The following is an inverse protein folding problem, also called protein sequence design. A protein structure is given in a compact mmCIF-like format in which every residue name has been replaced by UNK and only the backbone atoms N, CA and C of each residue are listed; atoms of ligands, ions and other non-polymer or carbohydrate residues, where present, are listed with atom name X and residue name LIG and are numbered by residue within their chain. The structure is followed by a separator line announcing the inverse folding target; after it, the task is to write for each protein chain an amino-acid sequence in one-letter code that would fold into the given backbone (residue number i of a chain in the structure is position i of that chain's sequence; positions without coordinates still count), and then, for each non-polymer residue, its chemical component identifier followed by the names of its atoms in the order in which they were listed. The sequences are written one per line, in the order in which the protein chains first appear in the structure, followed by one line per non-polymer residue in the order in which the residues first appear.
data_IF_583705415945
#
_entry.id   IF_583705415945
#
_cell.length_a   1.000
_cell.length_b   1.000
_cell.length_c   1.000
_cell.angle_alpha   90.00
_cell.angle_beta   90.00
_cell.angle_gamma   90.00
#
_symmetry.space_group_name_H-M   'P 1'
#
loop_
_entity.id
_entity.type
_entity.pdbx_description
1 polymer ?
#
# COMPACT_ATOMS: atom_id res chain seq x y z
N UNK A 1 -25.51 12.88 18.11
CA UNK A 1 -23.27 12.74 18.03
C UNK A 1 -23.86 13.32 16.37
N UNK A 2 -23.44 14.48 16.44
CA UNK A 2 -23.36 15.06 14.95
C UNK A 2 -22.70 14.26 13.99
N UNK A 3 -22.87 14.05 12.70
CA UNK A 3 -21.69 13.52 11.78
C UNK A 3 -20.45 14.11 11.75
N UNK A 4 -19.96 14.67 12.15
CA UNK A 4 -18.50 15.47 12.92
C UNK A 4 -18.15 14.79 14.06
N UNK A 5 -18.63 14.53 14.63
CA UNK A 5 -18.17 13.65 16.23
C UNK A 5 -17.63 12.69 15.66
N UNK A 6 -18.43 12.12 15.12
CA UNK A 6 -18.67 10.80 14.41
C UNK A 6 -17.25 10.50 13.32
N UNK A 7 -17.50 11.12 12.52
CA UNK A 7 -16.17 11.21 11.58
C UNK A 7 -14.90 11.56 12.08
N UNK A 8 -14.89 12.20 13.29
CA UNK A 8 -13.43 12.82 13.91
C UNK A 8 -13.17 11.65 14.62
N UNK A 9 -14.28 10.89 15.26
CA UNK A 9 -13.66 9.39 16.31
C UNK A 9 -13.30 8.48 15.38
N UNK A 10 -14.35 8.00 14.03
CA UNK A 10 -13.34 7.22 13.37
C UNK A 10 -12.35 7.23 13.10
N UNK A 11 -11.65 8.44 12.14
CA UNK A 11 -10.63 8.62 11.71
C UNK A 11 -9.63 9.01 13.06
N UNK A 12 -9.61 9.33 14.13
CA UNK A 12 -8.78 8.81 15.09
C UNK A 12 -8.60 7.57 15.67
N UNK A 13 -9.73 6.54 15.44
CA UNK A 13 -9.43 5.51 15.86
C UNK A 13 -8.85 4.99 14.25
N UNK A 14 -9.04 5.07 13.43
CA UNK A 14 -8.48 4.59 12.39
C UNK A 14 -6.73 4.59 12.05
N UNK A 15 -6.33 6.22 12.08
CA UNK A 15 -5.23 6.52 12.52
C UNK A 15 -3.97 5.70 13.73
N UNK A 16 -4.89 5.44 14.74
CA UNK A 16 -4.36 4.59 15.75
C UNK A 16 -3.89 3.11 15.20
N UNK A 17 -5.13 3.20 14.74
CA UNK A 17 -4.71 1.40 14.27
C UNK A 17 -3.46 0.86 13.24
N UNK A 18 -3.56 2.62 12.44
CA UNK A 18 -2.68 2.57 11.46
C UNK A 18 -1.19 2.56 11.99
N UNK A 19 -0.94 3.44 13.25
CA UNK A 19 -0.11 3.66 13.93
C UNK A 19 0.37 2.29 14.83
N UNK A 20 -0.41 1.39 15.44
CA UNK A 20 0.00 0.30 15.92
C UNK A 20 0.13 -0.68 15.05
N UNK A 21 -0.29 -0.78 13.74
CA UNK A 21 0.26 -1.81 12.75
C UNK A 21 1.54 -1.43 12.48
N UNK A 22 2.15 -0.26 11.89
CA UNK A 22 2.99 0.69 11.26
C UNK A 22 4.12 -0.35 12.36
N UNK A 23 4.35 0.20 14.15
CA UNK A 23 5.15 0.02 15.01
C UNK A 23 5.00 -1.49 15.61
N UNK A 24 4.46 -2.24 15.02
CA UNK A 24 4.52 -3.86 15.35
C UNK A 24 5.35 -4.09 14.16
N UNK A 25 5.61 -3.33 13.05
CA UNK A 25 6.62 -4.05 12.38
C UNK A 25 8.20 -3.83 12.51
N UNK A 26 9.23 -4.20 12.38
CA UNK A 26 10.67 -4.03 12.78
C UNK A 26 10.94 -2.96 12.12
N UNK A 27 11.26 -1.87 12.89
CA UNK A 27 11.59 -0.55 12.60
C UNK A 27 13.18 -0.47 12.07
N UNK A 28 13.61 -1.02 11.16
CA UNK A 28 14.72 -0.85 10.21
C UNK A 28 14.67 0.63 9.27
N UNK A 29 13.80 1.37 9.00
CA UNK A 29 14.49 2.22 8.02
C UNK A 29 13.41 3.29 8.72
N UNK A 30 14.16 4.21 7.93
CA UNK A 30 13.75 6.19 8.34
C UNK A 30 12.80 6.36 8.05
N UNK A 31 12.08 5.72 6.86
CA UNK A 31 10.78 5.78 6.23
C UNK A 31 9.15 5.57 7.31
N UNK A 32 9.59 4.69 8.02
CA UNK A 32 8.56 4.02 9.35
C UNK A 32 8.65 5.04 10.19
N UNK A 33 9.88 5.58 10.85
CA UNK A 33 9.67 6.58 11.62
C UNK A 33 9.18 7.93 11.15
N UNK A 34 9.40 8.21 10.05
CA UNK A 34 8.61 8.81 9.53
C UNK A 34 6.91 9.52 8.59
N UNK A 35 6.57 8.16 8.45
CA UNK A 35 5.13 7.60 8.12
C UNK A 35 4.54 7.80 9.67
N UNK A 36 4.56 7.32 10.72
CA UNK A 36 4.02 7.22 12.10
C UNK A 36 4.61 8.41 12.50
N UNK A 37 5.06 9.44 12.29
CA UNK A 37 4.64 11.21 12.85
C UNK A 37 4.33 11.50 12.04
N UNK A 38 3.67 11.22 11.10
CA UNK A 38 2.68 11.67 9.64
C UNK A 38 1.97 11.35 10.80
N UNK A 39 1.43 9.77 10.67
CA UNK A 39 0.05 9.41 11.33
C UNK A 39 -0.12 10.30 13.13
N UNK A 40 0.81 10.16 13.50
CA UNK A 40 0.74 10.98 15.31
C UNK A 40 -0.17 12.40 14.66
N UNK A 41 0.14 13.11 13.81
CA UNK A 41 -0.03 14.30 13.10
C UNK A 41 -1.44 14.44 13.29
N UNK A 42 -1.99 13.42 12.21
CA UNK A 42 -3.22 13.05 11.79
C UNK A 42 -4.05 12.89 12.89
N UNK A 43 -3.41 11.75 13.88
CA UNK A 43 -4.60 11.12 15.22
C UNK A 43 -4.79 12.73 15.99
N UNK A 44 -3.88 13.29 16.59
CA UNK A 44 -3.91 14.68 17.24
C UNK A 44 -4.74 15.88 16.35
N UNK A 45 -4.64 15.83 15.06
CA UNK A 45 -5.62 16.96 14.38
C UNK A 45 -7.10 16.18 14.74
N UNK A 46 -7.52 15.05 14.07
CA UNK A 46 -8.63 14.23 14.31
C UNK A 46 -9.18 14.75 16.26
N UNK A 47 -8.58 13.76 16.67
CA UNK A 47 -8.64 13.90 17.96
C UNK A 47 -8.84 15.55 18.68
N UNK A 48 -8.49 16.52 18.12
CA UNK A 48 -8.49 17.61 18.89
C UNK A 48 -9.69 18.28 18.17
N UNK A 49 -10.18 18.04 16.79
CA UNK A 49 -11.79 18.05 15.84
C UNK A 49 -12.64 17.26 16.99
N UNK A 50 -12.30 16.60 17.12
CA UNK A 50 -13.62 15.88 18.33
C UNK A 50 -13.80 16.51 19.24
N UNK A 51 -12.97 16.63 20.29
CA UNK A 51 -12.22 17.24 21.45
C UNK A 51 -13.52 18.67 21.26
N UNK A 52 -13.34 19.50 20.16
CA UNK A 52 -14.09 21.02 19.79
C UNK A 52 -15.18 20.87 19.98
N UNK A 53 -15.42 19.59 19.61
CA UNK A 53 -17.14 19.45 19.56
C UNK A 53 -18.29 18.74 20.88
N UNK A 54 -17.01 18.40 21.73
CA UNK A 54 -17.49 17.71 22.70
C UNK A 54 -17.17 18.43 23.75
N UNK A 55 -16.54 19.62 23.90
CA UNK A 55 -16.08 20.60 25.30
C UNK A 55 -16.23 22.39 24.44
N UNK A 56 -17.54 22.10 24.11
CA UNK A 56 -17.43 23.64 23.05
C UNK A 56 -17.04 24.75 24.14
N UNK A 57 -17.08 24.66 25.55
CA UNK A 57 -16.53 25.96 26.32
C UNK A 57 -14.67 26.17 26.49
N UNK A 58 -14.01 24.90 25.79
CA UNK A 58 -12.54 25.48 25.16
C UNK A 58 -12.60 25.43 23.33
N UNK A 59 -13.28 25.75 22.94
CA UNK A 59 -13.73 25.95 21.59
C UNK A 59 -12.51 26.57 21.00
N UNK A 60 -11.91 27.82 21.77
CA UNK A 60 -10.84 28.62 21.27
C UNK A 60 -9.40 28.30 21.60
N UNK A 61 -9.17 27.50 22.27
CA UNK A 61 -7.96 26.72 22.39
C UNK A 61 -7.79 25.53 21.47
N UNK A 62 -9.12 24.84 21.58
CA UNK A 62 -9.05 23.32 20.52
C UNK A 62 -8.76 23.80 18.97
N UNK A 63 -9.29 25.10 18.66
CA UNK A 63 -9.31 25.77 16.82
C UNK A 63 -7.60 26.22 16.80
N UNK A 64 -7.15 26.76 17.80
CA UNK A 64 -5.51 26.83 17.88
C UNK A 64 -4.95 25.41 17.76
N UNK A 65 -5.01 24.49 18.75
CA UNK A 65 -4.28 23.34 18.52
C UNK A 65 -4.91 22.49 17.35
N UNK A 66 -5.68 22.56 16.81
CA UNK A 66 -6.46 22.04 15.36
C UNK A 66 -5.45 23.11 14.29
N UNK A 67 -5.30 24.18 14.73
CA UNK A 67 -4.17 24.67 13.48
C UNK A 67 -2.46 24.33 13.42
N UNK A 68 -2.26 24.03 15.12
CA UNK A 68 -1.22 23.87 15.14
C UNK A 68 -0.71 22.28 14.37
N UNK A 69 -1.65 21.50 14.98
CA UNK A 69 -1.81 19.79 14.81
C UNK A 69 -1.88 19.78 12.97
N UNK A 70 -3.01 20.62 12.46
CA UNK A 70 -2.96 20.60 10.53
C UNK A 70 -1.67 20.74 10.03
N UNK A 71 -1.02 22.20 10.63
CA UNK A 71 0.30 22.80 10.04
C UNK A 71 1.61 21.16 10.29
N UNK A 72 1.74 20.73 11.58
CA UNK A 72 2.82 19.17 11.64
C UNK A 72 2.21 18.40 10.91
N UNK A 73 0.80 17.64 10.69
CA UNK A 73 0.60 17.18 9.79
C UNK A 73 1.47 16.72 8.45
N UNK A 74 1.43 18.34 7.88
CA UNK A 74 1.48 18.98 6.53
C UNK A 74 2.92 19.00 5.93
N UNK A 75 3.92 19.33 7.44
CA UNK A 75 5.49 19.17 7.29
C UNK A 75 6.09 17.60 7.86
N UNK A 76 5.10 17.03 8.38
CA UNK A 76 5.44 15.67 8.38
C UNK A 76 5.28 14.82 7.12
N UNK A 77 4.18 15.16 6.57
CA UNK A 77 4.08 14.62 5.11
C UNK A 77 4.71 14.64 4.43
N UNK A 78 5.03 16.06 4.51
CA UNK A 78 6.12 16.40 3.19
C UNK A 78 7.82 15.56 3.85
N UNK A 79 8.36 15.86 5.15
CA UNK A 79 9.40 14.73 5.56
C UNK A 79 8.78 13.79 5.03
N UNK A 80 7.88 13.01 5.52
CA UNK A 80 7.90 11.46 4.65
C UNK A 80 8.25 11.70 3.40
N UNK A 81 7.43 12.56 2.34
CA UNK A 81 7.65 12.16 0.92
C UNK A 81 9.01 12.59 0.55
N UNK A 82 9.84 13.42 1.30
CA UNK A 82 10.78 13.43 1.29
C UNK A 82 12.43 12.34 1.15
N UNK A 83 12.02 11.64 1.91
CA UNK A 83 12.59 10.69 2.57
C UNK A 83 12.56 9.35 1.88
N UNK A 84 11.43 9.31 1.65
CA UNK A 84 10.23 8.04 0.83
C UNK A 84 11.47 8.27 -0.70
N UNK A 85 11.23 9.43 -1.13
CA UNK A 85 12.08 9.85 -2.23
C UNK A 85 13.85 9.56 -2.29
N UNK A 86 14.27 9.58 -1.65
CA UNK A 86 15.44 9.26 -1.25
C UNK A 86 16.39 10.54 -1.12
N UNK A 87 15.61 11.62 -0.53
CA UNK A 87 16.09 13.32 -0.61
C UNK A 87 16.41 13.60 0.95
N UNK A 88 17.22 14.63 1.34
CA UNK A 88 17.51 14.65 2.40
C UNK A 88 16.09 15.86 2.84
N UNK A 89 15.84 16.18 4.47
CA UNK A 89 14.59 16.87 4.52
C UNK A 89 14.70 17.94 4.39
N UNK A 90 16.07 18.79 3.97
CA UNK A 90 16.32 20.30 3.38
C UNK A 90 15.60 21.18 3.85
N UNK A 91 15.60 22.38 3.22
CA UNK A 91 15.22 23.70 3.83
C UNK A 91 13.53 23.97 4.02
N UNK A 92 12.97 23.24 3.46
CA UNK A 92 11.98 23.14 3.86
C UNK A 92 10.77 22.56 4.79
N UNK A 93 11.38 21.38 5.31
CA UNK A 93 11.47 20.76 6.38
C UNK A 93 11.90 21.71 8.02
N UNK A 94 12.74 22.13 7.71
CA UNK A 94 13.50 23.21 8.72
C UNK A 94 12.67 24.26 8.61
N UNK A 95 11.95 25.11 7.67
CA UNK A 95 11.07 25.91 7.91
C UNK A 95 9.95 25.65 8.31
N UNK A 96 9.34 24.41 8.07
CA UNK A 96 8.37 23.57 8.61
C UNK A 96 8.05 23.71 9.53
N UNK A 97 9.09 23.12 10.33
CA UNK A 97 9.40 22.96 12.05
C UNK A 97 9.63 24.10 12.46
N UNK A 98 10.45 25.14 12.19
CA UNK A 98 10.62 26.53 12.58
C UNK A 98 9.35 26.83 12.74
N UNK A 99 8.26 27.13 11.51
CA UNK A 99 7.25 27.87 11.90
C UNK A 99 5.80 27.19 12.70
N UNK A 100 6.27 25.72 13.31
CA UNK A 100 5.50 24.92 13.88
C UNK A 100 6.06 25.43 15.23
N UNK A 101 7.20 25.60 15.72
CA UNK A 101 7.62 26.11 16.86
C UNK A 101 7.22 27.58 17.06
N UNK A 102 7.50 28.29 16.33
CA UNK A 102 6.82 29.60 16.39
C UNK A 102 5.41 30.01 16.51
N UNK A 103 4.43 28.99 16.03
CA UNK A 103 3.24 28.97 16.46
C UNK A 103 2.40 28.29 18.15
N UNK A 104 3.64 27.75 19.15
CA UNK A 104 3.51 27.07 19.91
C UNK A 104 3.30 28.27 20.93
N UNK A 105 3.77 29.70 20.82
CA UNK A 105 3.74 30.47 22.37
C UNK A 105 2.06 31.15 21.79
N UNK A 106 1.84 31.42 20.49
CA UNK A 106 0.38 31.82 20.15
C UNK A 106 -1.01 30.73 20.85
N UNK A 107 -0.40 29.74 21.40
CA UNK A 107 -1.21 28.88 22.01
C UNK A 107 -2.47 29.55 23.01
N UNK A 108 -1.34 29.93 23.97
CA UNK A 108 -1.74 30.65 25.48
C UNK A 108 -2.10 31.60 25.58
N UNK A 109 -3.45 31.66 26.09
CA UNK A 109 -3.96 32.93 26.12
C UNK A 109 -3.29 34.28 26.52
N UNK A 110 -2.48 34.91 27.46
CA UNK A 110 -1.96 35.61 28.22
C UNK A 110 -0.95 35.76 27.44
N UNK A 111 -0.35 35.00 26.70
CA UNK A 111 0.99 35.10 25.75
C UNK A 111 0.65 35.50 24.33
N UNK A 112 -0.73 35.63 23.77
CA UNK A 112 -1.56 36.06 22.68
C UNK A 112 -1.28 37.41 23.09
N UNK A 113 -2.27 38.27 24.33
CA UNK A 113 -2.74 39.22 24.60
C UNK A 113 -1.54 40.35 24.63
N UNK A 114 -0.71 39.93 25.63
CA UNK A 114 0.74 40.20 25.86
C UNK A 114 1.83 40.31 24.52
N UNK A 115 1.81 39.18 23.20
CA UNK A 115 2.22 39.98 21.83
C UNK A 115 1.18 40.47 21.32
N UNK A 116 0.15 40.74 21.27
CA UNK A 116 -0.61 41.87 20.45
C UNK A 116 -0.34 43.16 21.44
N UNK A 117 -0.36 43.42 22.92
CA UNK A 117 0.08 44.55 23.33
C UNK A 117 1.33 44.66 23.06
N UNK A 118 2.40 44.24 23.37
CA UNK A 118 3.41 44.56 22.63
C UNK A 118 3.96 44.69 21.62
N UNK A 119 3.06 44.61 20.29
CA UNK A 119 3.04 44.74 18.70
C UNK A 119 2.31 46.26 18.86
N UNK A 120 1.24 46.52 19.26
CA UNK A 120 0.83 47.91 20.08
C UNK A 120 1.70 48.89 20.40
N UNK A 121 2.67 48.42 20.86
CA UNK A 121 3.69 49.37 21.90
C UNK A 121 4.89 49.52 20.60
N UNK A 122 5.18 48.60 19.93
CA UNK A 122 6.17 49.46 18.43
C UNK A 122 5.69 49.88 17.55
N UNK A 123 4.15 50.39 17.77
CA UNK A 123 3.61 51.67 16.42
C UNK A 123 2.55 50.68 15.35
N UNK A 124 2.83 49.54 15.61
CA UNK A 124 1.78 48.39 15.11
C UNK A 124 0.32 49.02 15.24
N UNK A 125 -0.27 49.56 14.73
CA UNK A 125 -1.67 49.27 15.00
C UNK A 125 -2.32 47.79 15.17
N UNK A 126 -2.75 47.61 16.79
CA UNK A 126 -3.24 46.24 16.54
C UNK A 126 -4.68 46.01 15.85
N UNK A 127 -4.99 46.23 14.90
CA UNK A 127 -6.01 45.95 13.69
C UNK A 127 -6.04 44.77 13.96
N UNK A 128 -7.64 44.09 13.92
CA UNK A 128 -7.70 42.34 13.39
C UNK A 128 -6.75 41.89 12.08
N UNK A 129 -6.16 42.54 10.95
CA UNK A 129 -5.54 42.17 9.83
C UNK A 129 -4.29 41.51 10.44
N UNK A 130 -3.41 41.67 11.32
CA UNK A 130 -2.00 41.28 11.99
C UNK A 130 -2.48 39.03 12.16
N UNK A 131 -2.91 39.19 13.15
CA UNK A 131 -3.59 37.58 13.18
C UNK A 131 -4.01 36.65 11.56
N UNK A 132 -4.48 37.61 11.03
CA UNK A 132 -5.34 37.31 9.44
C UNK A 132 -3.95 36.64 8.28
N UNK A 133 -2.91 37.85 8.49
CA UNK A 133 -2.22 37.93 7.99
C UNK A 133 -1.10 36.51 8.05
N UNK A 134 -0.72 36.67 9.25
CA UNK A 134 -0.19 35.28 10.37
C UNK A 134 -0.31 34.14 9.46
N UNK A 135 -1.86 34.05 9.78
CA UNK A 135 -3.07 32.65 9.44
C UNK A 135 -2.41 32.22 7.81
N UNK A 136 -2.50 33.58 7.15
CA UNK A 136 -2.31 33.87 6.12
C UNK A 136 -0.91 33.02 5.27
N UNK A 137 -0.25 33.92 5.95
CA UNK A 137 0.96 32.68 5.78
C UNK A 137 1.51 31.51 5.86
N UNK A 138 1.24 31.53 7.19
CA UNK A 138 0.95 29.68 7.32
C UNK A 138 0.23 29.06 6.41
N UNK A 139 -0.97 29.33 6.06
CA UNK A 139 -1.68 28.67 4.96
C UNK A 139 -0.98 28.52 3.52
N UNK A 140 0.00 29.44 3.51
CA UNK A 140 0.46 29.72 2.29
C UNK A 140 1.97 28.77 2.02
N UNK A 141 2.84 28.86 3.20
CA UNK A 141 3.53 27.81 3.62
C UNK A 141 3.03 26.58 3.30
N UNK A 142 2.42 25.97 3.92
CA UNK A 142 1.77 24.51 3.95
C UNK A 142 0.98 24.22 2.56
N UNK A 143 0.63 25.08 1.72
CA UNK A 143 0.09 25.05 0.27
C UNK A 143 1.95 24.56 -0.65
N UNK A 144 2.56 25.42 -0.31
CA UNK A 144 3.67 25.07 -0.79
C UNK A 144 4.51 24.34 -1.15
N UNK A 145 4.45 23.71 0.44
CA UNK A 145 5.16 22.24 1.07
C UNK A 145 4.50 21.31 0.20
N UNK A 146 3.14 21.13 0.34
CA UNK A 146 2.38 20.17 -0.53
C UNK A 146 2.60 19.71 -1.85
N UNK A 147 2.76 21.23 -2.69
CA UNK A 147 3.06 21.60 -3.84
C UNK A 147 4.55 21.15 -4.12
N UNK A 148 5.54 21.28 -3.25
CA UNK A 148 6.71 20.93 -3.59
C UNK A 148 6.98 19.55 -3.46
N UNK A 149 6.20 18.46 -2.79
CA UNK A 149 6.01 17.06 -2.10
C UNK A 149 5.36 16.78 -3.93
N UNK A 150 4.71 17.40 -4.07
CA UNK A 150 3.54 16.71 -5.71
C UNK A 150 4.55 16.55 -6.53
N UNK A 151 5.30 17.94 -6.98
CA UNK A 151 6.20 18.02 -7.67
C UNK A 151 7.23 17.03 -7.64
N UNK A 152 8.07 16.70 -6.44
CA UNK A 152 8.97 15.85 -6.09
C UNK A 152 8.66 14.81 -6.44
N UNK A 153 7.24 14.07 -6.39
CA UNK A 153 6.38 12.47 -6.28
C UNK A 153 6.23 12.71 -8.49
N UNK A 154 6.06 13.24 -8.66
CA UNK A 154 5.52 13.40 -10.29
C UNK A 154 7.64 13.47 -11.02
N UNK A 155 8.67 14.21 -10.26
CA UNK A 155 9.57 13.94 -11.07
C UNK A 155 10.16 12.41 -10.26
N UNK A 156 10.03 12.09 -9.45
CA UNK A 156 10.51 10.70 -9.23
C UNK A 156 9.33 9.59 -10.26
N UNK A 157 8.21 9.48 -10.20
CA UNK A 157 7.87 8.84 -11.47
C UNK A 157 8.60 9.08 -13.05
N UNK A 158 8.76 10.43 -13.62
CA UNK A 158 9.17 10.41 -14.52
C UNK A 158 10.85 10.07 -14.90
N UNK A 159 11.80 9.94 -13.72
CA UNK A 159 12.84 9.47 -13.40
C UNK A 159 12.96 8.16 -13.50
N UNK A 160 11.81 7.35 -12.23
CA UNK A 160 12.09 6.02 -12.60
C UNK A 160 12.49 5.16 -13.75
N UNK A 161 13.06 4.36 -13.32
CA UNK A 161 13.18 3.03 -14.62
C UNK A 161 12.37 1.86 -14.21
N UNK A 162 12.54 2.27 -13.15
CA UNK A 162 11.68 0.45 -12.63
C UNK A 162 10.37 0.92 -12.61
N UNK A 163 9.55 -0.17 -13.13
CA UNK A 163 8.48 -0.20 -13.29
C UNK A 163 7.56 -0.79 -11.61
N UNK A 164 8.53 -1.29 -10.96
CA UNK A 164 7.69 -1.44 -9.16
C UNK A 164 7.74 0.42 -8.50
N UNK A 165 8.83 0.84 -8.86
CA UNK A 165 8.95 2.54 -7.87
C UNK A 165 7.74 2.93 -8.49
N UNK A 166 7.28 3.04 -10.11
CA UNK A 166 6.74 3.84 -10.85
C UNK A 166 4.92 3.59 -10.40
N UNK A 167 4.90 2.65 -10.22
CA UNK A 167 3.93 2.22 -9.51
C UNK A 167 3.61 2.39 -8.28
N UNK A 168 4.26 2.31 -7.12
CA UNK A 168 4.78 2.53 -6.07
C UNK A 168 4.07 4.22 -5.82
N UNK A 169 4.90 5.18 -6.81
CA UNK A 169 5.09 6.88 -6.80
C UNK A 169 3.30 7.04 -7.35
N UNK A 170 2.79 6.48 -8.04
CA UNK A 170 1.21 6.71 -8.48
C UNK A 170 0.61 6.33 -7.33
N UNK A 171 0.65 5.38 -6.45
CA UNK A 171 -0.20 5.28 -5.46
C UNK A 171 0.23 6.71 -4.47
N UNK A 172 0.95 6.87 -4.09
CA UNK A 172 1.21 8.32 -3.55
C UNK A 172 0.85 9.38 -4.00
N UNK A 173 1.03 9.47 -5.28
CA UNK A 173 0.25 10.79 -6.31
C UNK A 173 -0.80 10.84 -6.30
N UNK A 174 -1.91 9.47 -6.13
CA UNK A 174 -3.24 9.39 -5.55
C UNK A 174 -3.62 9.83 -4.76
N UNK A 175 -3.57 9.45 -3.52
CA UNK A 175 -3.11 9.51 -2.34
C UNK A 175 -3.09 10.93 -2.04
N UNK A 176 -1.75 11.92 -2.16
CA UNK A 176 -1.49 13.19 -2.60
C UNK A 176 -2.78 13.90 -3.06
N UNK A 177 -3.26 13.93 -4.39
CA UNK A 177 -4.23 14.60 -4.91
C UNK A 177 -5.40 14.31 -4.26
N UNK A 178 -5.86 13.16 -3.59
CA UNK A 178 -6.82 13.38 -2.55
C UNK A 178 -6.97 14.08 -1.36
N UNK A 179 -5.86 14.16 -1.16
CA UNK A 179 -5.52 15.03 0.33
C UNK A 179 -5.69 16.57 0.01
N UNK A 180 -5.13 16.68 -1.39
CA UNK A 180 -5.49 18.40 -1.29
C UNK A 180 -6.54 18.50 -2.17
N UNK A 181 -7.15 17.71 -2.65
CA UNK A 181 -8.97 17.98 -3.64
C UNK A 181 -9.74 18.13 -2.29
N UNK A 182 -9.96 17.00 -1.29
CA UNK A 182 -10.73 17.26 -0.14
C UNK A 182 -10.07 18.35 0.88
N UNK A 183 -9.33 18.75 1.20
CA UNK A 183 -8.66 20.16 1.61
C UNK A 183 -8.59 21.15 0.75
N UNK A 184 -8.69 21.50 -0.17
CA UNK A 184 -9.66 22.61 -0.97
C UNK A 184 -11.21 23.08 0.01
N UNK A 185 -11.80 22.09 0.17
CA UNK A 185 -12.82 22.16 0.37
C UNK A 185 -13.35 22.87 2.09
N UNK A 186 -12.12 23.15 2.82
CA UNK A 186 -11.89 23.93 3.70
C UNK A 186 -11.81 25.52 3.29
N UNK A 187 -11.70 25.95 2.00
CA UNK A 187 -11.36 27.03 1.21
C UNK A 187 -12.95 27.47 1.28
N UNK A 188 -14.12 26.77 0.98
CA UNK A 188 -15.24 27.31 0.76
C UNK A 188 -16.54 26.80 1.77
N UNK A 189 -16.85 27.86 2.25
CA UNK A 189 -17.76 27.81 3.41
C UNK A 189 -19.09 26.70 3.64
N UNK A 190 -19.43 26.52 1.84
CA UNK A 190 -20.65 25.70 1.64
C UNK A 190 -20.09 24.62 1.91
N UNK A 191 -19.30 23.94 1.74
CA UNK A 191 -18.39 22.92 1.80
C UNK A 191 -18.29 22.48 3.13
N UNK A 192 -17.83 23.31 4.03
CA UNK A 192 -17.12 22.94 4.94
C UNK A 192 -18.54 22.62 6.25
N UNK A 193 -19.50 22.17 5.90
CA UNK A 193 -20.33 21.67 6.64
C UNK A 193 -20.50 19.98 6.54
N UNK A 194 -19.19 19.31 5.46
CA UNK A 194 -19.36 18.10 5.30
C UNK A 194 -17.49 18.13 5.76
N UNK A 195 -17.31 16.95 6.25
CA UNK A 195 -16.23 16.52 7.07
C UNK A 195 -14.77 15.85 5.81
N UNK A 196 -15.22 16.58 3.96
CA UNK A 196 -14.70 16.07 3.21
C UNK A 196 -13.11 16.12 3.96
N UNK A 197 -12.48 17.11 4.29
CA UNK A 197 -11.17 16.67 4.39
C UNK A 197 -10.76 15.57 4.90
N UNK A 198 -11.52 15.55 5.97
CA UNK A 198 -10.60 13.94 6.89
C UNK A 198 -11.05 12.66 6.55
N UNK A 199 -11.73 12.60 5.24
CA UNK A 199 -11.83 11.49 3.95
C UNK A 199 -10.57 11.33 3.34
N UNK A 200 -10.33 12.87 2.95
CA UNK A 200 -9.08 12.79 1.95
C UNK A 200 -7.77 12.63 2.53
N UNK A 201 -7.77 13.36 3.84
CA UNK A 201 -6.37 12.68 4.90
C UNK A 201 -6.62 10.97 5.09
N UNK A 202 -7.70 10.61 5.23
CA UNK A 202 -7.58 9.30 5.58
C UNK A 202 -7.76 8.23 4.58
N UNK A 203 -8.07 8.53 3.21
CA UNK A 203 -7.99 8.10 1.89
C UNK A 203 -6.27 8.01 1.50
N UNK A 204 -6.17 9.17 1.98
CA UNK A 204 -4.16 9.02 1.42
C UNK A 204 -3.43 8.65 2.57
N UNK A 205 -3.73 8.34 3.97
CA UNK A 205 -3.15 7.42 4.55
C UNK A 205 -2.98 5.71 4.27
N UNK A 206 -4.24 5.50 4.00
CA UNK A 206 -5.01 4.40 3.36
C UNK A 206 -4.09 3.88 2.18
N UNK A 207 -4.01 5.12 1.48
CA UNK A 207 -3.03 4.75 0.50
C UNK A 207 -1.62 4.57 0.22
N UNK A 208 -1.31 5.24 1.37
CA UNK A 208 0.56 5.06 1.82
C UNK A 208 0.33 4.09 2.28
N UNK A 209 0.13 3.36 3.20
CA UNK A 209 -0.30 2.18 3.74
C UNK A 209 -0.05 1.41 3.39
N UNK A 210 -1.21 0.98 2.48
CA UNK A 210 -0.75 0.32 0.67
C UNK A 210 0.42 -0.38 0.66
N UNK A 211 0.73 1.26 -0.13
CA UNK A 211 1.39 1.40 -0.95
C UNK A 211 3.00 0.77 -0.39
N UNK A 212 3.07 1.46 0.68
CA UNK A 212 4.30 0.69 1.79
C UNK A 212 3.99 -0.91 1.88
N UNK A 213 2.86 -1.41 2.18
CA UNK A 213 2.60 -2.91 2.38
C UNK A 213 2.93 -3.66 1.33
N UNK A 214 1.94 -3.53 0.19
CA UNK A 214 1.91 -4.23 -1.24
C UNK A 214 3.75 -4.19 -2.03
N UNK A 215 4.31 -2.65 -1.67
CA UNK A 215 5.61 -2.41 -3.23
C UNK A 215 6.61 -3.15 -1.87
N UNK A 216 6.56 -3.85 -1.40
CA UNK A 216 8.22 -4.09 -0.48
C UNK A 216 8.90 -3.44 -0.61
N UNK A 217 8.78 -2.36 0.49
CA UNK A 217 9.65 -1.79 1.27
C UNK A 217 9.66 -3.03 2.65
N UNK A 218 8.92 -3.73 2.81
CA UNK A 218 8.72 -4.58 3.92
C UNK A 218 8.02 -5.75 3.25
N UNK A 219 8.95 -7.21 3.48
CA UNK A 219 8.47 -8.27 3.68
C UNK A 219 6.76 -8.57 4.74
N UNK A 220 5.89 -7.89 4.09
CA UNK A 220 4.78 -7.93 4.81
C UNK A 220 4.20 -9.36 5.39
N UNK A 221 3.96 -9.81 6.76
CA UNK A 221 3.90 -11.08 7.37
C UNK A 221 1.74 -10.95 7.04
N UNK A 222 1.63 -12.57 6.78
CA UNK A 222 0.36 -12.48 6.17
C UNK A 222 -0.53 -11.64 7.57
N UNK A 223 -0.05 -12.33 8.32
CA UNK A 223 -0.90 -11.72 10.21
C UNK A 223 -1.36 -10.47 10.08
N UNK A 224 -0.07 -9.47 9.54
CA UNK A 224 -0.49 -7.81 9.36
C UNK A 224 -1.72 -7.54 8.15
N UNK A 225 -1.63 -8.10 6.98
CA UNK A 225 -2.65 -8.03 5.96
C UNK A 225 -4.20 -8.21 7.03
N UNK A 226 -4.33 -9.62 7.76
CA UNK A 226 -5.29 -9.06 8.18
C UNK A 226 -5.70 -8.61 9.87
N UNK A 227 -4.48 -8.09 10.09
CA UNK A 227 -4.77 -7.32 11.23
C UNK A 227 -5.27 -5.43 10.73
N UNK A 228 -4.91 -5.21 9.40
CA UNK A 228 -5.43 -3.68 9.06
C UNK A 228 -6.89 -4.33 8.77
N UNK A 229 -7.26 -5.25 8.02
CA UNK A 229 -8.47 -5.98 7.39
C UNK A 229 -9.43 -6.03 8.77
N UNK A 230 -8.89 -6.49 9.75
CA UNK A 230 -9.83 -6.47 10.91
C UNK A 230 -9.99 -4.95 11.58
N UNK A 231 -9.12 -3.99 11.42
CA UNK A 231 -8.65 -3.19 12.23
C UNK A 231 -9.91 -2.09 11.82
N UNK A 232 -9.84 -2.15 10.52
CA UNK A 232 -10.96 -1.06 9.87
C UNK A 232 -12.21 -1.73 9.47
N UNK A 233 -12.58 -3.23 9.59
CA UNK A 233 -13.78 -3.59 9.55
C UNK A 233 -14.24 -3.48 10.88
N UNK A 234 -13.63 -3.68 12.09
CA UNK A 234 -14.19 -3.22 13.60
C UNK A 234 -14.56 -1.70 13.77
N UNK A 235 -13.94 -1.07 12.90
CA UNK A 235 -13.92 0.56 13.22
C UNK A 235 -15.34 0.92 12.04
N UNK A 236 -15.35 0.49 10.46
CA UNK A 236 -16.59 -0.06 10.10
C UNK A 236 -18.16 -0.13 10.68
N UNK A 237 -17.93 -1.72 11.40
CA UNK A 237 -18.94 -1.49 12.45
C UNK A 237 -19.32 -0.18 13.74
N UNK A 238 -18.62 -0.17 14.18
CA UNK A 238 -18.38 0.98 15.16
C UNK A 238 -18.71 1.92 14.25
N UNK A 239 -18.70 2.63 13.87
CA UNK A 239 -19.41 3.61 12.73
C UNK A 239 -20.36 3.44 12.23
N UNK A 240 -21.34 2.42 11.58
CA UNK A 240 -22.40 1.93 11.48
C UNK A 240 -22.91 1.83 12.45
N UNK A 241 -23.16 1.42 14.07
CA UNK A 241 -23.70 1.27 14.57
C UNK A 241 -24.04 2.58 15.32
N UNK A 242 -22.96 3.25 15.43
CA UNK A 242 -23.01 4.73 15.43
C UNK A 242 -23.92 5.85 14.83
N UNK A 243 -23.74 5.12 13.70
CA UNK A 243 -24.80 6.25 12.35
C UNK A 243 -26.09 5.85 12.82
N UNK A 244 -26.41 4.63 12.81
CA UNK A 244 -28.17 4.01 12.68
C UNK A 244 -28.59 4.57 14.30
N UNK A 245 -27.75 4.75 15.14
CA UNK A 245 -27.95 4.82 16.62
C UNK A 245 -28.31 6.56 16.70
N UNK A 246 -27.33 7.31 15.85
CA UNK A 246 -27.48 8.73 15.81
C UNK A 246 -29.11 8.89 14.89
N UNK A 247 -29.49 8.52 13.93
CA UNK A 247 -30.07 8.52 13.20
C UNK A 247 -31.79 7.98 13.41
N UNK A 248 -31.56 7.05 14.44
CA UNK A 248 -32.69 5.96 15.41
C UNK A 248 -33.40 7.60 16.42
N UNK A 249 -32.26 8.06 16.99
CA UNK A 249 -32.07 8.48 18.63
C UNK A 249 -33.02 10.14 18.39
N UNK A 250 -32.09 11.02 17.31
CA UNK A 250 -32.29 12.44 17.00
C UNK A 250 -33.53 12.72 16.27
N UNK A 251 -34.22 11.78 15.43
CA UNK A 251 -35.69 12.27 15.35
C UNK A 251 -36.67 12.09 16.40
N UNK A 252 -36.67 11.12 17.43
CA UNK A 252 -37.48 10.69 18.25
C UNK A 252 -37.28 11.18 19.62
N UNK A 253 -36.38 12.86 19.59
CA UNK A 253 -35.93 13.40 21.01
C UNK A 253 -36.04 12.72 22.20
N UNK A 254 -36.04 11.87 22.02
CA UNK A 254 -36.14 10.80 23.42
C UNK A 254 -34.94 11.05 24.30
N UNK A 255 -35.25 12.12 25.35
CA UNK A 255 -34.16 12.25 26.71
C UNK A 255 -33.74 10.87 27.49
N UNK A 256 -32.55 11.20 27.52
CA UNK A 256 -31.58 10.27 28.14
C UNK A 256 -33.13 9.38 29.17
N UNK A 257 -33.70 8.37 29.35
CA UNK A 257 -34.44 7.36 29.63
C UNK A 257 -34.12 5.75 29.30
N UNK A 258 -34.48 5.41 31.08
CA UNK A 258 -34.38 3.91 30.73
C UNK A 258 -34.92 3.33 29.62
N UNK A 259 -36.06 3.69 28.86
CA UNK A 259 -36.74 3.37 27.43
C UNK A 259 -35.60 3.24 26.40
N UNK A 260 -34.70 4.77 26.17
CA UNK A 260 -33.65 5.28 25.43
C UNK A 260 -32.78 4.36 25.46
N UNK A 261 -32.34 3.32 26.91
CA UNK A 261 -31.35 3.07 26.61
C UNK A 261 -31.53 1.48 26.11
N UNK A 262 -33.12 0.46 26.82
CA UNK A 262 -33.53 -0.34 25.87
C UNK A 262 -33.60 -0.12 24.49
N UNK A 263 -34.55 0.79 23.95
CA UNK A 263 -34.04 0.85 23.21
C UNK A 263 -32.88 0.60 21.99
N UNK A 264 -31.84 1.47 22.21
CA UNK A 264 -30.47 1.53 21.82
C UNK A 264 -29.93 0.22 22.09
N UNK A 265 -29.93 -0.27 23.15
CA UNK A 265 -29.49 -1.46 23.55
C UNK A 265 -30.25 -2.58 22.58
N UNK A 266 -31.05 -2.88 22.12
CA UNK A 266 -32.14 -3.65 21.47
C UNK A 266 -31.45 -2.85 19.84
N UNK A 267 -31.26 -2.14 19.13
CA UNK A 267 -30.44 -1.67 18.02
C UNK A 267 -29.42 -2.11 17.66
N UNK A 268 -28.18 -1.97 19.00
CA UNK A 268 -27.35 -2.38 19.34
C UNK A 268 -27.43 -4.10 19.34
N UNK A 269 -28.28 -4.76 19.56
CA UNK A 269 -28.56 -6.11 19.68
C UNK A 269 -28.88 -6.57 17.74
N UNK A 270 -29.52 -5.84 17.52
CA UNK A 270 -30.17 -6.08 15.46
C UNK A 270 -28.84 -5.60 14.87
N UNK A 271 -28.00 -4.63 15.30
CA UNK A 271 -26.70 -4.45 14.03
C UNK A 271 -25.70 -5.83 14.47
N UNK A 272 -25.68 -5.99 15.64
CA UNK A 272 -25.15 -7.04 15.93
C UNK A 272 -25.29 -7.75 15.30
N UNK A 273 -26.41 -8.97 15.19
CA UNK A 273 -27.16 -9.32 14.57
C UNK A 273 -26.89 -9.71 12.66
N UNK A 274 -27.18 -7.85 11.93
CA UNK A 274 -27.29 -7.83 10.87
C UNK A 274 -25.40 -7.45 10.63
N UNK A 275 -24.79 -7.11 11.32
CA UNK A 275 -23.04 -7.39 11.05
C UNK A 275 -22.37 -8.41 11.28
N UNK A 276 -22.90 -9.43 11.61
CA UNK A 276 -22.33 -10.74 11.19
C UNK A 276 -22.07 -10.90 10.32
N UNK A 277 -23.22 -11.65 9.63
CA UNK A 277 -22.94 -11.77 7.99
C UNK A 277 -22.37 -10.94 7.32
N UNK A 278 -22.54 -9.74 7.40
CA UNK A 278 -21.79 -8.78 6.78
C UNK A 278 -20.68 -8.29 6.44
N UNK A 279 -20.29 -8.66 7.97
CA UNK A 279 -18.69 -8.71 8.11
C UNK A 279 -17.71 -9.62 6.87
N UNK A 280 -18.21 -10.67 7.34
CA UNK A 280 -17.12 -11.31 6.02
C UNK A 280 -17.43 -11.34 4.32
N UNK A 281 -18.48 -10.47 4.35
CA UNK A 281 -18.16 -9.86 2.89
C UNK A 281 -17.79 -8.54 2.73
N UNK A 282 -17.76 -7.76 3.81
CA UNK A 282 -17.01 -6.36 4.11
C UNK A 282 -15.68 -7.02 4.40
N UNK A 283 -15.53 -7.83 4.59
CA UNK A 283 -13.43 -8.16 5.14
C UNK A 283 -13.89 -8.76 3.60
N UNK A 284 -14.36 -9.40 2.91
CA UNK A 284 -13.53 -9.70 1.56
C UNK A 284 -13.63 -8.79 0.33
N UNK A 285 -14.60 -7.59 0.90
CA UNK A 285 -14.74 -6.81 -0.31
C UNK A 285 -13.48 -5.79 0.30
N UNK A 286 -13.12 -5.81 1.03
CA UNK A 286 -12.30 -4.69 2.31
C UNK A 286 -10.61 -5.63 1.28
N UNK A 287 -10.80 -6.96 1.67
CA UNK A 287 -9.42 -7.63 1.35
C UNK A 287 -9.20 -7.49 -0.16
N UNK A 288 -10.43 -7.69 -0.89
CA UNK A 288 -10.26 -7.37 -2.36
C UNK A 288 -9.56 -6.05 -3.15
N UNK A 289 -10.15 -4.72 -1.95
CA UNK A 289 -9.83 -3.69 -2.53
C UNK A 289 -8.29 -3.28 -2.29
N UNK A 290 -7.93 -3.30 -1.04
CA UNK A 290 -6.55 -3.29 -0.17
C UNK A 290 -5.77 -4.23 -0.46
N UNK A 291 -6.24 -5.52 -0.89
CA UNK A 291 -4.98 -6.34 -1.39
C UNK A 291 -5.70 -7.26 -2.73
N UNK A 292 -5.46 -6.57 -3.73
CA UNK A 292 -6.13 -7.45 -5.27
C UNK A 292 -5.27 -8.14 -5.06
N UNK A 293 -6.05 -9.98 -5.27
CA UNK A 293 -5.72 -11.02 -4.89
C UNK A 293 -4.26 -11.23 -5.27
N UNK A 294 -3.11 -10.79 -3.60
CA UNK A 294 -1.58 -11.45 -3.67
C UNK A 294 -2.26 -12.80 -3.41
N UNK A 295 -1.78 -13.67 -4.11
CA UNK A 295 -1.74 -14.61 -4.52
C UNK A 295 -0.89 -15.80 -2.85
N UNK A 296 -1.76 -16.15 -2.48
CA UNK A 296 -1.22 -16.94 -0.82
C UNK A 296 -0.45 -17.97 -0.95
N UNK A 297 0.74 -17.40 -1.70
CA UNK A 297 2.31 -18.63 -1.83
C UNK A 297 2.49 -19.25 -1.50
N UNK A 298 2.12 -19.59 0.53
CA UNK A 298 2.14 -20.39 1.42
C UNK A 298 1.49 -21.48 1.37
N UNK A 299 0.16 -21.15 0.80
CA UNK A 299 -0.94 -22.44 0.54
C UNK A 299 -0.81 -22.98 -0.69
N UNK A 300 -0.19 -22.29 -1.64
CA UNK A 300 0.54 -22.95 -2.81
C UNK A 300 1.29 -24.12 -2.78
N UNK A 301 2.58 -23.00 -2.40
CA UNK A 301 4.06 -23.99 -1.66
C UNK A 301 3.66 -25.24 -0.85
N UNK A 302 2.62 -24.90 0.27
CA UNK A 302 2.45 -26.13 1.49
C UNK A 302 1.43 -27.05 0.08
N UNK A 303 0.46 -26.73 -0.48
CA UNK A 303 -0.19 -27.64 -1.11
C UNK A 303 0.42 -28.81 -2.39
N UNK A 304 1.29 -27.87 -3.08
CA UNK A 304 2.70 -28.67 -3.91
C UNK A 304 3.39 -29.32 -3.11
N UNK A 305 4.28 -29.15 -2.17
CA UNK A 305 5.02 -29.80 -1.25
C UNK A 305 3.89 -31.48 -0.55
N UNK A 306 2.76 -30.80 0.01
CA UNK A 306 2.02 -32.09 0.29
C UNK A 306 1.49 -33.44 -0.50
N UNK A 307 1.14 -32.39 -1.64
CA UNK A 307 1.27 -33.66 -2.93
C UNK A 307 2.12 -34.39 -3.57
N UNK A 308 3.30 -33.80 -3.52
CA UNK A 308 4.63 -34.00 -4.16
C UNK A 308 5.31 -35.54 -2.93
N UNK A 309 4.85 -35.23 -1.57
CA UNK A 309 4.66 -36.63 -1.16
C UNK A 309 3.94 -37.50 -1.22
N UNK A 310 3.15 -37.46 -2.14
CA UNK A 310 2.20 -38.46 -2.45
C UNK A 310 2.07 -39.06 -3.71
N UNK A 311 2.72 -38.48 -5.01
CA UNK A 311 2.32 -38.76 -6.25
C UNK A 311 3.66 -39.08 -6.60
N UNK A 312 3.57 -40.90 -6.88
CA UNK A 312 4.66 -41.72 -7.40
C UNK A 312 5.12 -41.41 -8.98
N UNK A 313 4.46 -40.98 -9.50
CA UNK A 313 4.27 -41.05 -10.76
C UNK A 313 4.83 -38.89 -11.54
N UNK A 314 5.83 -39.26 -12.13
CA UNK A 314 6.30 -37.94 -12.87
C UNK A 314 5.86 -36.98 -13.77
N UNK A 315 4.90 -37.88 -14.16
CA UNK A 315 3.77 -37.29 -15.26
C UNK A 315 2.59 -36.43 -14.80
N UNK A 316 2.13 -37.06 -13.21
CA UNK A 316 1.51 -36.63 -12.76
C UNK A 316 1.68 -35.55 -12.25
N UNK A 317 3.00 -35.33 -11.31
CA UNK A 317 3.74 -34.04 -10.90
C UNK A 317 4.04 -32.71 -11.57
N UNK A 318 4.39 -33.09 -13.15
CA UNK A 318 4.89 -32.47 -14.28
C UNK A 318 3.46 -31.52 -14.46
N UNK A 319 2.39 -32.52 -14.79
CA UNK A 319 1.02 -31.40 -15.11
C UNK A 319 0.48 -30.87 -13.97
N UNK A 320 0.66 -31.08 -12.57
CA UNK A 320 0.42 -30.84 -11.31
C UNK A 320 1.02 -28.90 -11.70
N UNK A 321 2.25 -29.36 -11.12
CA UNK A 321 2.81 -28.41 -11.18
C UNK A 321 2.96 -27.02 -12.48
N UNK A 322 3.12 -27.58 -13.69
CA UNK A 322 2.19 -26.44 -14.87
C UNK A 322 0.94 -26.05 -14.70
N UNK A 323 0.14 -26.83 -13.90
CA UNK A 323 -1.19 -26.70 -13.96
C UNK A 323 -1.49 -25.46 -12.97
N UNK A 324 -0.16 -25.33 -11.79
CA UNK A 324 0.07 -24.67 -10.44
C UNK A 324 0.35 -23.34 -10.83
N UNK A 325 1.57 -23.82 -11.86
CA UNK A 325 2.02 -22.23 -12.40
C UNK A 325 1.12 -21.51 -13.48
N UNK A 326 0.69 -22.41 -14.61
CA UNK A 326 -0.03 -21.46 -15.38
C UNK A 326 -1.52 -20.58 -14.60
N UNK A 327 -2.06 -21.85 -14.14
CA UNK A 327 -3.13 -20.73 -13.28
C UNK A 327 -2.96 -20.03 -12.46
N UNK A 328 -1.70 -20.24 -11.67
CA UNK A 328 -1.21 -19.96 -10.38
C UNK A 328 -0.70 -18.08 -10.93
N UNK A 329 0.08 -18.03 -12.39
CA UNK A 329 0.78 -16.86 -12.90
C UNK A 329 0.03 -15.97 -14.00
N UNK A 330 -1.60 -16.84 -14.33
CA UNK A 330 -2.16 -16.51 -15.77
C UNK A 330 -0.93 -16.62 -16.43
N UNK A 331 -0.12 -17.74 -16.78
CA UNK A 331 0.71 -17.72 -17.77
C UNK A 331 0.17 -18.13 -19.15
N UNK A 332 0.26 -17.80 -20.59
CA UNK A 332 -0.32 -18.42 -21.48
C UNK A 332 -0.02 -19.60 -21.42
N UNK A 333 1.44 -19.92 -21.37
CA UNK A 333 1.94 -21.69 -22.11
C UNK A 333 3.28 -21.43 -20.56
N UNK A 334 3.65 -22.92 -20.43
CA UNK A 334 4.00 -23.16 -19.56
C UNK A 334 5.42 -24.67 -19.95
N UNK A 335 6.58 -24.59 -20.42
CA UNK A 335 7.12 -26.26 -20.42
C UNK A 335 8.21 -26.30 -19.65
N UNK A 336 7.44 -27.65 -19.48
CA UNK A 336 9.10 -28.58 -18.81
C UNK A 336 9.98 -29.04 -19.71
N UNK A 337 11.02 -28.84 -19.57
CA UNK A 337 12.22 -28.98 -20.26
C UNK A 337 12.91 -30.01 -19.56
N UNK A 338 12.98 -31.49 -20.14
CA UNK A 338 13.72 -32.31 -19.01
C UNK A 338 15.10 -32.96 -19.88
N UNK A 339 16.05 -33.36 -19.10
CA UNK A 339 17.15 -33.90 -19.85
C UNK A 339 16.88 -35.75 -20.15
N UNK A 340 16.64 -35.97 -21.29
CA UNK A 340 16.95 -37.45 -22.13
C UNK A 340 17.58 -38.50 -21.54
N UNK A 341 17.58 -39.56 -21.38
CA UNK A 341 18.10 -40.46 -20.36
C UNK A 341 19.58 -40.92 -21.68
N UNK A 342 19.10 -41.16 -22.77
CA UNK A 342 20.08 -41.23 -24.05
C UNK A 342 20.82 -40.04 -25.11
N UNK A 343 20.38 -38.86 -24.54
CA UNK A 343 21.09 -37.84 -25.26
C UNK A 343 21.07 -36.23 -24.74
N UNK A 344 22.19 -35.88 -24.75
CA UNK A 344 22.82 -34.59 -24.16
C UNK A 344 21.87 -33.64 -23.48
N UNK A 345 20.49 -33.50 -24.57
CA UNK A 345 19.89 -32.49 -24.80
C UNK A 345 18.89 -32.15 -24.11
N UNK A 346 18.14 -30.79 -23.77
CA UNK A 346 16.75 -30.94 -23.09
C UNK A 346 15.68 -30.73 -24.15
N UNK A 347 14.67 -31.57 -23.69
CA UNK A 347 13.38 -31.82 -24.63
C UNK A 347 12.08 -31.00 -24.21
N UNK A 348 11.56 -30.50 -24.55
CA UNK A 348 10.08 -30.23 -24.00
C UNK A 348 8.64 -31.51 -23.81
N UNK A 349 9.06 -32.06 -22.37
CA UNK A 349 8.31 -32.99 -22.18
C UNK A 349 6.69 -32.71 -21.57
N UNK A 350 6.47 -31.91 -21.55
CA UNK A 350 5.37 -31.06 -20.66
C UNK A 350 5.22 -29.83 -21.13
N UNK A 351 4.58 -29.44 -21.59
CA UNK A 351 3.55 -28.21 -22.24
C UNK A 351 2.35 -27.60 -21.73
N UNK A 352 2.11 -27.49 -20.97
CA UNK A 352 0.05 -26.31 -20.83
C UNK A 352 -0.11 -25.18 -21.09
N UNK A 353 -1.17 -24.71 -22.25
CA UNK A 353 -1.92 -25.70 -22.75
C UNK A 353 -1.53 -26.66 -23.76
N UNK A 354 -2.01 -27.76 -23.98
CA UNK A 354 -1.42 -28.94 -24.44
C UNK A 354 -1.45 -28.40 -25.71
N UNK A 355 -2.51 -27.53 -26.61
CA UNK A 355 -2.51 -27.09 -28.18
C UNK A 355 -1.48 -25.95 -27.89
N UNK A 356 -0.16 -25.74 -27.20
CA UNK A 356 0.71 -24.78 -27.63
C UNK A 356 1.43 -24.84 -28.64
N UNK A 357 1.22 -24.82 -29.86
CA UNK A 357 2.32 -24.97 -31.09
C UNK A 357 3.36 -24.42 -31.32
N UNK A 358 3.53 -23.55 -30.02
CA UNK A 358 4.55 -22.36 -30.36
C UNK A 358 6.01 -23.07 -29.66
N UNK A 359 5.55 -23.56 -28.84
CA UNK A 359 6.49 -24.19 -27.98
C UNK A 359 7.38 -25.62 -28.33
N UNK A 360 6.51 -26.37 -28.78
CA UNK A 360 6.46 -28.11 -28.96
C UNK A 360 7.53 -28.57 -29.45
N UNK A 361 8.42 -27.84 -30.44
CA UNK A 361 9.62 -28.02 -31.28
C UNK A 361 10.61 -27.36 -30.67
N UNK A 362 10.62 -26.72 -29.76
CA UNK A 362 11.96 -26.14 -29.33
C UNK A 362 12.61 -27.20 -28.72
N UNK A 363 14.18 -27.15 -28.79
CA UNK A 363 15.50 -27.82 -28.34
C UNK A 363 16.16 -27.36 -27.97
N UNK A 364 16.71 -27.30 -26.50
CA UNK A 364 17.46 -26.89 -25.63
C UNK A 364 18.69 -27.47 -25.64
N UNK A 365 19.63 -27.54 -26.74
CA UNK A 365 20.92 -28.09 -26.28
C UNK A 365 21.83 -27.95 -24.98
N UNK A 366 22.57 -28.99 -24.92
CA UNK A 366 23.21 -28.83 -23.35
C UNK A 366 24.13 -27.89 -23.44
N UNK A 367 24.99 -27.66 -24.56
CA UNK A 367 25.95 -26.78 -24.69
C UNK A 367 25.46 -25.04 -24.81
N UNK A 368 23.72 -25.25 -24.78
CA UNK A 368 23.45 -23.59 -24.95
C UNK A 368 23.58 -22.85 -23.75
N UNK A 369 23.88 -21.74 -23.98
CA UNK A 369 24.61 -20.75 -22.97
C UNK A 369 23.17 -20.61 -21.77
N UNK A 370 21.90 -20.68 -22.56
CA UNK A 370 20.69 -20.79 -21.12
C UNK A 370 20.84 -21.71 -20.57
N UNK A 371 21.35 -23.41 -20.87
CA UNK A 371 21.72 -24.18 -20.09
C UNK A 371 22.62 -23.91 -19.07
N UNK A 372 24.09 -22.96 -19.86
CA UNK A 372 25.21 -23.56 -18.79
C UNK A 372 25.11 -22.10 -18.26
N UNK A 373 24.17 -20.99 -18.58
CA UNK A 373 24.16 -19.85 -16.99
C UNK A 373 23.27 -20.38 -16.16
N UNK A 374 21.98 -21.16 -16.56
CA UNK A 374 20.81 -21.70 -15.54
C UNK A 374 21.71 -22.55 -14.47
N UNK A 375 22.99 -24.03 -14.82
CA UNK A 375 23.71 -24.62 -14.42
C UNK A 375 24.42 -23.77 -13.87
N UNK A 376 25.19 -22.75 -13.84
CA UNK A 376 25.94 -22.04 -13.03
C UNK A 376 25.47 -20.96 -12.18
N UNK A 377 24.57 -20.32 -12.37
CA UNK A 377 23.99 -18.95 -11.83
C UNK A 377 22.77 -19.10 -10.72
N UNK A 378 21.85 -20.19 -11.20
CA UNK A 378 21.22 -20.91 -10.16
C UNK A 378 20.11 -19.55 -10.03
N UNK A 379 19.74 -19.22 -10.82
CA UNK A 379 19.23 -17.92 -10.70
C UNK A 379 17.87 -17.63 -11.97
N UNK A 380 16.52 -17.53 -12.34
CA UNK A 380 15.90 -17.31 -13.33
C UNK A 380 16.30 -16.19 -14.83
N UNK A 381 16.15 -16.74 -15.61
CA UNK A 381 16.83 -15.87 -16.71
C UNK A 381 15.61 -15.49 -17.84
N UNK A 382 15.67 -13.90 -17.72
CA UNK A 382 14.86 -13.37 -18.50
C UNK A 382 15.11 -13.34 -19.94
N UNK A 383 14.43 -13.05 -20.85
CA UNK A 383 14.32 -12.71 -21.92
C UNK A 383 14.85 -12.01 -22.28
N UNK A 384 14.70 -10.27 -21.82
CA UNK A 384 14.90 -9.61 -21.73
C UNK A 384 16.74 -9.32 -21.40
N UNK A 385 17.24 -10.49 -20.98
CA UNK A 385 19.02 -10.28 -20.52
C UNK A 385 19.67 -11.26 -21.58
N UNK A 386 18.75 -11.85 -22.27
CA UNK A 386 19.66 -12.84 -23.33
C UNK A 386 20.09 -11.18 -24.53
N UNK A 387 19.46 -10.27 -24.60
CA UNK A 387 20.07 -9.15 -25.74
C UNK A 387 21.19 -9.03 -25.00
N UNK A 388 21.34 -8.71 -23.83
CA UNK A 388 22.41 -7.82 -22.75
C UNK A 388 23.31 -8.43 -22.62
N UNK A 389 23.59 -9.93 -22.14
CA UNK A 389 24.47 -10.52 -22.00
C UNK A 389 25.33 -10.75 -22.84
N UNK A 390 26.61 -10.61 -22.93
CA UNK A 390 27.65 -11.29 -24.08
C UNK A 390 27.85 -12.47 -23.71
N UNK A 391 27.68 -14.04 -22.90
CA UNK A 391 27.46 -14.66 -23.41
C UNK A 391 26.23 -15.49 -24.03
N UNK A 392 25.68 -14.48 -24.20
CA UNK A 392 24.25 -15.36 -24.88
C UNK A 392 24.22 -14.70 -26.44
N UNK A 393 25.06 -13.78 -26.80
CA UNK A 393 25.68 -13.64 -27.97
C UNK A 393 26.32 -15.30 -28.98
N UNK A 394 25.96 -15.96 -28.61
CA UNK A 394 26.79 -17.18 -29.38
C UNK A 394 26.05 -18.06 -29.63
N UNK A 395 24.09 -17.97 -28.92
CA UNK A 395 22.82 -18.45 -28.77
C UNK A 395 22.99 -18.69 -30.76
N UNK A 396 22.80 -20.18 -30.96
CA UNK A 396 22.75 -20.63 -32.28
C UNK A 396 21.83 -19.79 -33.25
N UNK A 397 21.70 -19.77 -34.51
CA UNK A 397 20.69 -19.01 -35.14
C UNK A 397 19.03 -19.67 -35.16
N UNK A 398 19.65 -21.25 -35.08
CA UNK A 398 18.25 -21.92 -34.77
C UNK A 398 17.67 -21.75 -33.67
N UNK A 399 18.11 -21.69 -32.46
CA UNK A 399 17.35 -21.46 -31.20
C UNK A 399 17.09 -20.10 -30.75
N UNK A 400 17.63 -19.62 -31.45
CA UNK A 400 17.31 -17.51 -31.45
C UNK A 400 15.88 -17.60 -32.15
N UNK A 401 15.96 -18.57 -33.15
CA UNK A 401 14.79 -18.40 -34.20
C UNK A 401 13.35 -19.17 -33.50
N UNK A 402 13.51 -20.49 -33.10
CA UNK A 402 13.04 -21.21 -32.46
C UNK A 402 12.33 -20.06 -31.04
N UNK A 403 13.64 -19.98 -30.04
CA UNK A 403 12.70 -19.02 -29.33
C UNK A 403 12.40 -17.52 -29.66
N UNK A 404 12.87 -16.82 -30.64
CA UNK A 404 11.73 -15.98 -31.20
C UNK A 404 10.51 -15.96 -32.27
N UNK A 405 9.93 -17.24 -32.00
CA UNK A 405 9.26 -18.01 -32.45
C UNK A 405 7.81 -18.11 -31.16
N UNK A 406 8.94 -18.71 -30.09
CA UNK A 406 8.28 -18.47 -28.57
C UNK A 406 7.29 -17.78 -27.61
N UNK A 407 6.40 -17.85 -27.21
CA UNK A 407 6.00 -16.86 -26.43
C UNK A 407 6.37 -16.62 -24.90
N UNK A 408 7.57 -17.34 -24.75
CA UNK A 408 9.10 -17.80 -23.37
C UNK A 408 8.99 -16.10 -22.66
N UNK A 409 8.95 -16.21 -22.01
CA UNK A 409 9.47 -14.45 -21.18
C UNK A 409 10.67 -15.11 -19.90
N UNK A 410 10.61 -16.42 -19.18
CA UNK A 410 11.67 -16.99 -18.05
C UNK A 410 11.78 -18.03 -18.50
N UNK A 411 13.57 -18.30 -17.69
CA UNK A 411 13.26 -19.66 -18.08
C UNK A 411 14.31 -19.64 -16.69
N UNK A 412 13.27 -21.03 -15.98
CA UNK A 412 14.20 -21.69 -14.62
C UNK A 412 15.16 -22.87 -14.34
N UNK A 413 15.95 -22.76 -13.20
CA UNK A 413 16.06 -24.05 -13.65
C UNK A 413 15.69 -24.96 -12.47
N UNK A 414 15.28 -26.07 -12.49
CA UNK A 414 15.60 -27.53 -11.64
C UNK A 414 16.54 -28.33 -11.36
N UNK A 415 17.26 -28.01 -10.35
CA UNK A 415 18.15 -29.26 -10.08
C UNK A 415 17.86 -29.88 -8.65
N UNK A 416 18.52 -31.48 -9.13
CA UNK A 416 18.66 -31.85 -7.94
C UNK A 416 20.36 -32.14 -7.54
N UNK A 417 20.45 -31.69 -6.18
CA UNK A 417 21.67 -32.17 -5.96
C UNK A 417 22.69 -31.12 -6.32
N UNK A 418 22.53 -29.87 -7.10
CA UNK A 418 23.30 -28.83 -7.70
C UNK A 418 23.73 -29.65 -9.28
N UNK A 419 23.09 -30.71 -9.32
CA UNK A 419 22.67 -30.83 -10.86
C UNK A 419 21.87 -30.34 -11.60
N UNK A 420 21.83 -30.09 -12.71
CA UNK A 420 21.10 -29.16 -13.67
C UNK A 420 19.68 -30.77 -14.47
N UNK A 421 18.94 -30.95 -13.92
CA UNK A 421 18.05 -31.69 -14.73
C UNK A 421 16.54 -31.36 -15.67
N UNK A 422 16.42 -30.33 -15.33
CA UNK A 422 15.04 -29.96 -16.29
C UNK A 422 15.67 -27.99 -16.31
N UNK A 423 14.84 -27.59 -17.26
CA UNK A 423 14.66 -26.28 -17.25
C UNK A 423 13.24 -26.26 -17.00
N UNK A 424 12.74 -25.24 -16.51
CA UNK A 424 11.24 -24.91 -16.69
C UNK A 424 11.13 -23.43 -17.35
N UNK A 425 10.42 -23.43 -18.51
CA UNK A 425 10.02 -22.09 -19.20
C UNK A 425 8.54 -21.42 -18.74
N UNK A 426 8.40 -20.33 -19.08
CA UNK A 426 7.14 -19.83 -18.84
C UNK A 426 6.82 -18.27 -19.73
N UNK A 427 5.65 -18.85 -20.28
CA UNK A 427 5.20 -17.63 -21.13
C UNK A 427 4.44 -16.84 -20.58
N UNK A 428 4.60 -15.62 -21.65
CA UNK A 428 3.56 -14.03 -21.09
C UNK A 428 2.39 -14.60 -20.60
N UNK A 429 2.27 -13.66 -19.63
CA UNK A 429 1.15 -13.56 -18.76
C UNK A 429 -0.12 -13.71 -20.01
N UNK A 430 -1.20 -13.92 -20.01
CA UNK A 430 -2.85 -13.94 -20.31
C UNK A 430 -2.94 -12.13 -20.37
N UNK A 431 -2.69 -11.83 -19.33
CA UNK A 431 -2.82 -10.26 -19.45
C UNK A 431 -1.95 -9.57 -19.49
N UNK A 432 -2.10 -8.25 -19.98
CA UNK A 432 -0.49 -7.47 -20.18
C UNK A 432 0.30 -7.11 -19.18
N UNK A 433 0.77 -7.69 -18.23
CA UNK A 433 1.56 -7.04 -17.60
C UNK A 433 2.40 -8.39 -17.00
N UNK A 434 3.81 -8.07 -16.47
CA UNK A 434 5.08 -8.67 -16.17
C UNK A 434 4.70 -9.66 -15.10
N UNK A 435 5.66 -10.59 -14.90
CA UNK A 435 6.39 -11.00 -13.66
C UNK A 435 6.60 -10.38 -12.39
N UNK A 436 6.11 -10.14 -11.41
CA UNK A 436 6.50 -9.54 -10.06
C UNK A 436 8.07 -10.01 -9.50
N UNK A 437 8.43 -9.89 -8.61
CA UNK A 437 9.53 -10.53 -8.39
C UNK A 437 8.76 -11.69 -7.36
N UNK A 438 7.76 -11.42 -6.68
CA UNK A 438 6.79 -12.69 -6.11
C UNK A 438 6.67 -14.37 -6.93
N UNK A 439 6.18 -13.55 -8.04
CA UNK A 439 6.00 -14.63 -8.76
C UNK A 439 6.99 -15.37 -9.26
N UNK A 440 8.29 -14.62 -9.51
CA UNK A 440 9.69 -15.45 -9.35
C UNK A 440 9.98 -16.44 -8.60
N UNK A 441 10.12 -15.54 -7.03
CA UNK A 441 10.29 -16.34 -6.13
C UNK A 441 9.65 -17.77 -5.69
N UNK A 442 8.30 -17.57 -6.12
CA UNK A 442 7.40 -18.53 -5.85
C UNK A 442 7.74 -19.66 -7.13
N UNK A 443 8.30 -19.21 -8.18
CA UNK A 443 8.47 -20.14 -9.08
C UNK A 443 9.88 -20.99 -8.91
N UNK A 444 10.35 -20.65 -8.55
CA UNK A 444 12.21 -20.73 -8.12
C UNK A 444 12.04 -21.78 -6.55
N UNK A 445 10.81 -21.49 -5.75
CA UNK A 445 10.82 -22.03 -4.55
C UNK A 445 10.38 -23.50 -4.83
N UNK A 446 9.36 -23.57 -6.22
CA UNK A 446 8.20 -24.62 -6.97
C UNK A 446 9.23 -25.49 -7.48
N UNK A 447 10.60 -25.08 -8.25
CA UNK A 447 11.15 -25.54 -9.26
C UNK A 447 12.63 -26.31 -7.77
N UNK A 448 13.08 -25.49 -7.35
CA UNK A 448 13.46 -26.32 -6.27
C UNK A 448 13.10 -27.47 -5.33
N UNK A 449 11.97 -27.46 -5.22
CA UNK A 449 11.06 -28.21 -4.78
C UNK A 449 11.04 -29.85 -5.69
N UNK A 450 10.99 -29.49 -6.73
CA UNK A 450 10.74 -30.83 -7.60
C UNK A 450 12.28 -31.22 -7.99
N UNK A 451 13.31 -30.30 -7.97
CA UNK A 451 14.11 -31.35 -8.43
C UNK A 451 14.74 -31.81 -7.04
#
# INVERSE_FOLDING_TARGET
MSVYTLVSLLSFASYSALIVVTLRHKPRRLVHHTFVLFLIGAALWASFALSRYLFPENSVLLSKLILVSALYTVVAYYHFLRVFMKKSGGIGMVLGYASIAALIPLIVPDKTANFMARLASLGANPEPAYPLIFIGIVILGAIVLVSLAIVGLIQTYRHSTDPLERKRTVYLLAGAALMALFGLTNMYPSLTQYPLATFGNLANAIAITYAISRYHLLEVNLSLRHGVVYAFTGIGAVGLYLVILSGFLQPLNLKASYATLIIGAGAAFLIAILFHPSRKLFQKWLERLIFKETYDYRHLLLNFANKMSHVLDLDELAEYMLTLITKGLHAREACLFLADNSETDYFPRYILPSDANHSGGMRLAKDSPIVTWLAKENRPLHREQLDILPQMKSLWQREMDELNNSQIELFFPIKNKGILIGVLAIGKKQHSGHYGSEDVDLVMALTSQAG
#
